data_IF_679181164005
#
_entry.id   IF_679181164005
#
_cell.length_a   1.000
_cell.length_b   1.000
_cell.length_c   1.000
_cell.angle_alpha   90.00
_cell.angle_beta   90.00
_cell.angle_gamma   90.00
#
_symmetry.space_group_name_H-M   'P 1'
#
loop_
_entity.id
_entity.type
_entity.pdbx_description
1 polymer ?
#
# COMPACT_ATOMS: atom_id res chain seq x y z
N UNK A 1 31.08 13.64 3.34
CA UNK A 1 29.19 13.03 3.29
C UNK A 1 28.07 13.60 2.78
N UNK A 2 27.71 14.60 1.87
CA UNK A 2 27.17 15.29 1.55
C UNK A 2 25.89 14.99 1.14
N UNK A 3 25.30 13.57 0.40
CA UNK A 3 24.54 13.31 -0.12
C UNK A 3 23.12 12.99 0.99
N UNK A 4 23.50 12.73 2.11
CA UNK A 4 21.73 13.18 2.93
C UNK A 4 20.79 14.89 3.16
N UNK A 5 22.02 15.35 2.81
CA UNK A 5 21.80 16.95 3.01
C UNK A 5 20.71 17.42 1.62
N UNK A 6 20.60 16.91 0.39
CA UNK A 6 20.02 16.87 -0.38
C UNK A 6 18.68 16.61 -0.44
N UNK A 7 18.39 15.20 0.07
CA UNK A 7 17.33 14.58 -0.09
C UNK A 7 16.25 15.13 0.86
N UNK A 8 16.73 15.79 2.21
CA UNK A 8 16.02 16.32 3.15
C UNK A 8 15.47 17.77 2.11
N UNK A 9 16.33 18.52 2.15
CA UNK A 9 15.89 19.48 1.11
C UNK A 9 14.96 19.43 -0.05
N UNK A 10 14.84 18.40 -0.83
CA UNK A 10 14.15 17.75 -1.93
C UNK A 10 12.71 17.47 -1.40
N UNK A 11 12.66 16.79 0.16
CA UNK A 11 11.46 16.22 0.68
C UNK A 11 10.27 18.28 1.48
N UNK A 12 11.32 18.88 1.59
CA UNK A 12 10.79 19.73 2.49
C UNK A 12 10.46 20.62 1.40
N UNK A 13 10.86 20.97 -0.18
CA UNK A 13 10.40 21.89 -1.07
C UNK A 13 9.47 21.63 -1.94
N UNK A 14 8.87 20.22 -1.75
CA UNK A 14 7.44 19.44 -2.29
C UNK A 14 6.59 20.06 -0.93
N UNK A 15 6.82 20.53 0.10
CA UNK A 15 5.98 20.27 1.43
C UNK A 15 5.21 22.08 1.27
N UNK A 16 5.45 22.68 0.41
CA UNK A 16 4.74 23.77 0.04
C UNK A 16 3.32 22.91 -0.03
N UNK A 17 2.19 23.91 0.13
CA UNK A 17 0.61 23.37 0.22
C UNK A 17 0.11 23.02 -0.85
N UNK A 18 0.31 21.33 -1.66
CA UNK A 18 0.14 21.19 -2.68
C UNK A 18 -1.57 21.50 -3.03
N UNK A 19 -2.08 22.00 -4.21
CA UNK A 19 -3.45 22.10 -4.51
C UNK A 19 -3.83 20.30 -4.30
N UNK A 20 -4.96 20.55 -3.76
CA UNK A 20 -5.68 19.17 -3.47
C UNK A 20 -5.71 17.97 -4.96
N UNK A 21 -5.90 18.86 -5.72
CA UNK A 21 -6.09 18.37 -7.00
C UNK A 21 -4.92 16.91 -7.23
N UNK A 22 -3.55 18.07 -7.24
CA UNK A 22 -2.28 17.71 -7.44
C UNK A 22 -2.24 16.22 -6.36
N UNK A 23 -2.29 16.73 -4.70
CA UNK A 23 -2.35 15.81 -3.64
C UNK A 23 -3.14 13.77 -4.24
N UNK A 24 -4.59 14.44 -4.68
CA UNK A 24 -4.68 13.34 -5.26
C UNK A 24 -4.73 12.73 -6.47
N UNK A 25 -3.90 13.39 -7.32
CA UNK A 25 -3.77 12.99 -8.66
C UNK A 25 -2.15 11.94 -8.13
N UNK A 26 -1.32 12.53 -7.42
CA UNK A 26 -0.26 12.00 -7.03
C UNK A 26 -0.71 10.91 -6.36
N UNK A 27 -1.60 10.77 -5.26
CA UNK A 27 -1.79 9.39 -4.51
C UNK A 27 -2.71 8.39 -5.69
N UNK A 28 -2.84 8.61 -6.49
CA UNK A 28 -3.82 7.53 -7.34
C UNK A 28 -2.72 7.14 -8.34
N UNK A 29 -2.40 8.06 -8.77
CA UNK A 29 -0.97 7.50 -9.70
C UNK A 29 -0.06 6.79 -8.93
N UNK A 30 0.63 6.47 -7.77
CA UNK A 30 1.84 6.26 -6.46
C UNK A 30 1.02 4.47 -6.59
N UNK A 31 -0.70 4.61 -6.39
CA UNK A 31 -1.08 2.98 -6.24
C UNK A 31 -1.43 2.49 -7.54
N UNK A 32 -2.04 3.35 -8.62
CA UNK A 32 -2.84 2.63 -9.52
C UNK A 32 -1.14 2.19 -10.75
N UNK A 33 0.10 2.62 -10.32
CA UNK A 33 1.02 2.19 -10.67
C UNK A 33 2.09 1.37 -10.09
N UNK A 34 1.39 0.64 -9.28
CA UNK A 34 1.86 -0.19 -8.25
C UNK A 34 1.83 -1.82 -8.56
N UNK A 35 2.89 -1.74 -9.65
CA UNK A 35 2.27 -3.56 -9.67
C UNK A 35 2.16 -4.68 -9.02
N UNK A 36 3.00 -4.26 -7.61
CA UNK A 36 2.56 -5.26 -6.42
C UNK A 36 1.06 -5.40 -6.19
N UNK A 37 0.31 -4.07 -6.30
CA UNK A 37 -0.93 -4.11 -6.23
C UNK A 37 -1.87 -4.96 -7.19
N UNK A 38 -1.33 -4.89 -8.54
CA UNK A 38 -1.99 -5.54 -9.28
C UNK A 38 -1.41 -6.77 -9.91
N UNK A 39 -0.58 -7.43 -9.16
CA UNK A 39 -0.14 -8.88 -9.39
C UNK A 39 -0.66 -9.66 -8.30
N UNK A 40 -0.95 -8.92 -6.97
CA UNK A 40 -1.42 -9.32 -5.96
C UNK A 40 -3.12 -9.86 -6.46
N UNK A 41 -3.54 -8.75 -6.66
CA UNK A 41 -5.02 -8.75 -7.34
C UNK A 41 -5.12 -9.83 -8.16
N UNK A 42 -4.53 -9.83 -9.37
CA UNK A 42 -4.22 -11.00 -10.38
C UNK A 42 -4.40 -12.58 -9.83
N UNK A 43 -3.25 -12.51 -9.03
CA UNK A 43 -2.99 -13.90 -7.88
C UNK A 43 -4.31 -14.17 -7.14
N UNK A 44 -4.83 -12.97 -6.49
CA UNK A 44 -6.45 -13.60 -5.82
C UNK A 44 -7.43 -13.87 -6.53
N UNK A 45 -7.41 -12.74 -7.94
CA UNK A 45 -8.37 -13.11 -8.58
C UNK A 45 -8.34 -14.93 -9.70
N UNK A 46 -7.17 -15.40 -9.39
CA UNK A 46 -6.95 -16.59 -10.11
C UNK A 46 -7.04 -17.56 -8.98
N UNK A 47 -6.82 -17.48 -7.87
CA UNK A 47 -6.86 -18.46 -6.59
C UNK A 47 -8.39 -18.84 -6.43
N UNK A 48 -9.28 -17.22 -6.16
CA UNK A 48 -10.63 -17.57 -5.74
C UNK A 48 -11.99 -18.12 -6.89
N UNK A 49 -11.20 -18.07 -8.26
CA UNK A 49 -12.36 -17.58 -9.05
C UNK A 49 -11.85 -18.78 -9.82
N UNK A 50 -13.00 -20.05 -9.30
CA UNK A 50 -12.97 -21.24 -10.11
C UNK A 50 -13.46 -20.83 -11.71
N UNK A 51 -12.70 -20.77 -12.64
CA UNK A 51 -13.09 -20.86 -14.38
C UNK A 51 -14.82 -21.39 -14.72
N UNK A 52 -15.18 -22.06 -14.22
CA UNK A 52 -16.62 -22.37 -14.46
C UNK A 52 -18.04 -21.46 -14.18
N UNK A 53 -17.62 -20.50 -13.13
CA UNK A 53 -18.45 -19.65 -12.61
C UNK A 53 -18.91 -18.77 -13.32
N UNK A 54 -19.90 -17.94 -13.77
CA UNK A 54 -20.43 -17.49 -14.94
C UNK A 54 -19.86 -15.83 -14.19
N UNK A 55 -19.63 -15.30 -15.65
CA UNK A 55 -18.61 -14.31 -15.79
C UNK A 55 -19.26 -12.72 -15.16
N UNK A 56 -20.88 -12.58 -14.67
CA UNK A 56 -21.55 -12.04 -13.82
C UNK A 56 -20.81 -12.36 -12.45
N UNK A 57 -20.96 -13.10 -12.29
CA UNK A 57 -20.38 -13.53 -10.81
C UNK A 57 -18.76 -13.19 -10.21
N UNK A 58 -17.92 -13.36 -11.40
CA UNK A 58 -16.89 -12.76 -11.48
C UNK A 58 -16.74 -11.33 -11.31
N UNK A 59 -17.57 -10.71 -12.33
CA UNK A 59 -17.47 -9.69 -12.48
C UNK A 59 -17.83 -8.30 -10.45
N UNK A 60 -18.78 -9.82 -9.91
CA UNK A 60 -18.97 -9.03 -8.57
C UNK A 60 -18.27 -9.53 -7.93
N UNK A 61 -17.39 -10.28 -7.82
CA UNK A 61 -16.01 -10.56 -6.56
C UNK A 61 -14.81 -9.58 -7.11
N UNK A 62 -14.97 -9.05 -8.63
CA UNK A 62 -14.10 -7.52 -8.88
C UNK A 62 -14.89 -6.68 -8.26
N UNK A 63 -15.99 -6.30 -8.49
CA UNK A 63 -16.74 -4.51 -7.98
C UNK A 63 -16.72 -5.20 -5.92
N UNK A 64 -16.81 -6.26 -5.58
CA UNK A 64 -16.43 -6.59 -4.19
C UNK A 64 -15.09 -6.09 -3.57
N UNK A 65 -14.16 -6.74 -4.49
CA UNK A 65 -12.74 -6.29 -4.55
C UNK A 65 -12.41 -5.00 -4.25
N UNK A 66 -12.65 -4.15 -5.46
CA UNK A 66 -12.95 -2.46 -5.75
C UNK A 66 -13.11 -2.15 -4.19
N UNK A 67 -14.50 -2.02 -4.05
CA UNK A 67 -15.18 -1.22 -3.22
C UNK A 67 -14.59 -1.83 -1.41
N UNK A 68 -14.27 -2.64 -1.18
CA UNK A 68 -13.74 -3.03 0.23
C UNK A 68 -12.35 -2.60 0.10
N UNK A 69 -11.54 -2.71 -0.99
CA UNK A 69 -10.14 -1.99 -0.64
C UNK A 69 -10.32 -0.60 -0.61
N UNK A 70 -11.48 0.48 -1.53
CA UNK A 70 -11.96 1.86 -1.72
C UNK A 70 -12.55 2.27 0.03
N UNK A 71 -13.15 1.54 0.42
CA UNK A 71 -13.77 1.80 2.17
C UNK A 71 -12.45 1.32 3.02
N UNK A 72 -11.25 0.67 2.70
CA UNK A 72 -10.17 0.64 3.57
C UNK A 72 -9.50 1.61 3.25
N UNK A 73 -9.23 2.21 2.47
CA UNK A 73 -8.41 3.26 2.21
C UNK A 73 -9.29 4.79 2.20
N UNK A 74 -10.30 4.64 2.01
CA UNK A 74 -10.98 6.04 2.59
C UNK A 74 -11.23 5.80 3.98
N UNK A 75 -11.17 4.54 5.03
CA UNK A 75 -10.65 4.77 6.50
C UNK A 75 -9.78 4.78 6.98
N UNK A 76 -8.65 4.14 5.85
CA UNK A 76 -7.18 4.86 6.32
C UNK A 76 -6.72 6.35 6.55
N UNK A 77 -7.37 7.01 5.22
CA UNK A 77 -7.21 8.49 5.15
C UNK A 77 -7.93 9.38 6.18
N UNK A 78 -8.97 8.74 6.52
CA UNK A 78 -9.80 9.42 7.83
C UNK A 78 -9.10 9.51 8.99
N UNK A 79 -8.35 8.68 9.14
CA UNK A 79 -7.77 7.96 10.32
C UNK A 79 -6.47 8.85 10.48
N UNK A 80 -5.66 9.08 9.35
CA UNK A 80 -4.48 9.51 9.36
C UNK A 80 -4.44 11.47 9.02
N UNK A 81 -5.63 11.72 8.65
CA UNK A 81 -6.31 13.41 8.27
C UNK A 81 -6.64 13.93 9.83
N UNK A 82 -6.31 13.31 10.76
CA UNK A 82 -5.96 13.51 12.29
C UNK A 82 -4.51 14.22 12.67
N UNK A 83 -4.78 15.17 13.02
CA UNK A 83 -3.12 15.34 12.87
C UNK A 83 -2.49 14.75 14.33
N UNK A 84 -3.20 14.45 15.42
CA UNK A 84 -2.94 14.07 16.46
C UNK A 84 -2.42 12.51 15.64
N UNK A 85 -3.21 11.55 15.40
CA UNK A 85 -3.02 9.99 14.53
C UNK A 85 -1.72 10.41 13.98
N UNK A 86 -1.29 11.59 13.01
CA UNK A 86 -0.29 11.42 12.29
C UNK A 86 0.91 11.54 13.14
N UNK A 87 0.76 12.21 13.79
CA UNK A 87 1.97 12.25 14.67
C UNK A 87 2.24 11.70 15.62
N UNK A 88 1.68 10.64 16.33
CA UNK A 88 1.81 9.67 17.12
C UNK A 88 2.15 8.55 15.44
N UNK A 89 1.45 7.75 15.05
CA UNK A 89 1.94 7.38 13.88
C UNK A 89 3.81 7.49 13.55
N UNK A 90 3.99 9.06 13.29
CA UNK A 90 5.78 9.51 12.87
C UNK A 90 6.42 8.97 13.79
N UNK A 91 6.04 9.32 15.21
CA UNK A 91 7.28 9.23 16.16
C UNK A 91 7.02 7.25 16.43
N UNK A 92 6.13 6.24 15.80
CA UNK A 92 5.61 4.71 16.20
C UNK A 92 6.54 3.96 14.95
N UNK A 93 6.90 4.96 13.67
CA UNK A 93 7.17 4.51 12.72
C UNK A 93 8.24 4.04 12.70
N UNK A 94 9.36 4.23 13.01
CA UNK A 94 10.26 3.28 12.99
C UNK A 94 10.50 2.04 13.58
N UNK A 95 9.36 1.97 14.59
CA UNK A 95 9.26 0.63 15.56
C UNK A 95 8.69 -0.26 14.74
N UNK A 96 7.15 0.35 14.05
CA UNK A 96 6.75 -0.40 12.98
C UNK A 96 7.53 -1.00 11.81
N UNK A 97 8.44 0.12 10.61
CA UNK A 97 9.49 -0.09 10.14
C UNK A 97 10.07 -1.38 10.46
N UNK A 98 10.56 -1.53 11.65
CA UNK A 98 11.73 -2.39 12.26
C UNK A 98 10.65 -3.90 12.27
N UNK A 99 9.53 -3.61 13.03
CA UNK A 99 8.80 -4.99 12.91
C UNK A 99 8.38 -5.65 11.40
N UNK A 100 7.57 -4.94 11.09
CA UNK A 100 7.74 -4.86 8.91
C UNK A 100 8.91 -5.59 8.46
N UNK A 101 10.01 -4.95 8.69
CA UNK A 101 11.25 -5.38 8.25
C UNK A 101 11.39 -7.14 8.88
N UNK A 102 11.68 -7.31 10.18
CA UNK A 102 11.82 -8.49 10.82
C UNK A 102 10.65 -9.30 10.16
N UNK A 103 9.44 -9.06 10.24
CA UNK A 103 7.95 -10.14 9.63
C UNK A 103 8.73 -10.41 7.77
N UNK A 104 8.95 -9.56 7.21
CA UNK A 104 9.55 -9.81 6.12
C UNK A 104 10.83 -10.98 6.07
N UNK A 105 11.36 -10.80 6.64
CA UNK A 105 12.77 -11.52 7.01
C UNK A 105 12.29 -12.79 7.56
N UNK A 106 11.70 -12.77 8.15
CA UNK A 106 11.24 -14.09 8.89
C UNK A 106 10.31 -15.05 7.87
N UNK A 107 9.50 -14.40 7.04
CA UNK A 107 8.98 -14.44 5.98
C UNK A 107 9.56 -15.18 4.48
N UNK A 108 10.47 -14.77 4.57
CA UNK A 108 11.59 -14.99 3.25
C UNK A 108 12.01 -16.24 4.17
N UNK A 109 13.31 -16.18 5.05
CA UNK A 109 13.47 -17.49 5.58
C UNK A 109 12.55 -18.35 5.80
N UNK A 110 11.53 -18.57 5.86
CA UNK A 110 10.56 -19.50 6.22
C UNK A 110 10.46 -20.29 4.25
N UNK A 111 9.81 -19.33 3.29
CA UNK A 111 9.91 -19.51 2.37
C UNK A 111 10.99 -19.71 1.53
N UNK A 112 12.21 -19.60 1.92
CA UNK A 112 13.11 -20.25 1.11
C UNK A 112 14.08 -21.89 1.89
N UNK A 113 13.78 -22.03 3.13
CA UNK A 113 13.46 -23.19 3.80
C UNK A 113 12.10 -24.28 3.41
N UNK A 114 11.17 -23.66 2.88
CA UNK A 114 9.97 -24.44 2.31
C UNK A 114 10.21 -24.94 1.14
N UNK A 115 11.08 -23.90 0.32
CA UNK A 115 11.27 -24.13 -0.92
C UNK A 115 12.58 -24.49 -1.51
N UNK A 116 13.38 -25.07 -0.20
CA UNK A 116 14.52 -26.04 -0.16
C UNK A 116 14.12 -27.13 -0.03
N UNK A 117 13.49 -27.42 0.40
CA UNK A 117 12.94 -29.30 0.77
C UNK A 117 11.50 -29.68 0.31
#
# INVERSE_FOLDING_TARGET
>A
KPAAATDDAAIKAVAGERSPRSAYISGFVTNGLNPKATLFFLSLFTVVINPHTPLLVQGGYGVYLAAATAAWFCLVARLFSQARVRAGFARMGHWFDRAMGGVLVALGIKLALTEVR
#
